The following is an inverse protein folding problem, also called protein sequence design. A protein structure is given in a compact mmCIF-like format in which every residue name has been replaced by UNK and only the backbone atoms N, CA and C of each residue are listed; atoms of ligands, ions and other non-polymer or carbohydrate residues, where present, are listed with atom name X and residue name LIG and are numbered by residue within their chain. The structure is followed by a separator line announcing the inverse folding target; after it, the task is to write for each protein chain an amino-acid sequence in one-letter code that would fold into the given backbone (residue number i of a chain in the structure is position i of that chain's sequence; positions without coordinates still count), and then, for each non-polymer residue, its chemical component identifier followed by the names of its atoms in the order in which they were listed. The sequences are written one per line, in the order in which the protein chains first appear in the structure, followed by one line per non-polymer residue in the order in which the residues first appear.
data_IF_592346673424
#
_entry.id   IF_592346673424
#
_cell.length_a   1.000
_cell.length_b   1.000
_cell.length_c   1.000
_cell.angle_alpha   90.00
_cell.angle_beta   90.00
_cell.angle_gamma   90.00
#
_symmetry.space_group_name_H-M   'P 1'
#
loop_
_entity.id
_entity.type
_entity.pdbx_description
1 polymer ?
#
# COMPACT_ATOMS: atom_id res chain seq x y z
N UNK A 1 -2.96 73.11 -38.22
CA UNK A 1 -4.53 72.02 -37.47
C UNK A 1 -4.81 71.36 -38.34
N UNK A 2 -5.45 70.03 -37.75
CA UNK A 2 -5.60 69.18 -36.94
C UNK A 2 -5.63 68.08 -37.08
N UNK A 3 -4.51 67.27 -36.01
CA UNK A 3 -4.73 65.79 -35.27
C UNK A 3 -4.70 64.78 -36.51
N UNK A 4 -3.56 63.91 -36.82
CA UNK A 4 -3.95 62.13 -36.16
C UNK A 4 -5.22 61.37 -36.30
N UNK A 5 -4.71 60.20 -36.88
CA UNK A 5 -4.73 58.99 -36.19
C UNK A 5 -4.05 58.08 -37.18
N UNK A 6 -3.13 57.30 -36.32
CA UNK A 6 -2.50 56.54 -36.52
C UNK A 6 -3.04 54.87 -36.14
N UNK A 7 -3.29 54.15 -37.11
CA UNK A 7 -3.66 52.92 -36.85
C UNK A 7 -2.68 52.04 -36.43
N UNK A 8 -2.48 51.88 -35.04
CA UNK A 8 -1.82 50.79 -34.56
C UNK A 8 -2.60 49.21 -34.09
N UNK A 9 -2.40 48.49 -35.07
CA UNK A 9 -2.70 47.12 -34.80
C UNK A 9 -1.38 46.42 -34.78
N UNK A 10 -1.60 45.64 -33.75
CA UNK A 10 -0.85 44.66 -33.41
C UNK A 10 -0.35 44.42 -31.82
N UNK A 11 -1.23 44.41 -31.09
CA UNK A 11 -0.59 43.23 -30.27
C UNK A 11 -0.76 41.75 -30.25
N UNK A 12 0.31 41.29 -30.16
CA UNK A 12 -0.13 39.78 -29.99
C UNK A 12 -0.85 39.53 -28.85
N UNK A 13 -2.27 39.25 -28.88
CA UNK A 13 -2.57 38.46 -27.57
C UNK A 13 -1.56 36.60 -26.93
N UNK A 14 -0.58 37.11 -26.13
CA UNK A 14 -0.08 36.05 -26.01
C UNK A 14 -1.16 35.35 -25.01
N UNK A 15 -1.77 34.75 -25.51
CA UNK A 15 -2.41 33.70 -24.13
C UNK A 15 -1.50 33.38 -23.31
N UNK A 16 -1.84 33.09 -21.86
CA UNK A 16 -0.53 32.40 -21.32
C UNK A 16 -1.17 31.15 -21.97
N UNK A 17 0.09 30.75 -22.51
CA UNK A 17 0.41 28.96 -22.46
C UNK A 17 0.57 28.18 -20.76
N UNK A 18 -0.98 28.05 -20.75
CA UNK A 18 -0.77 27.35 -19.54
C UNK A 18 0.34 26.24 -19.80
N UNK A 19 0.89 26.28 -18.92
CA UNK A 19 2.15 24.85 -18.56
C UNK A 19 1.16 24.10 -17.84
N UNK A 20 0.99 23.33 -18.99
CA UNK A 20 0.66 21.84 -18.49
C UNK A 20 2.31 21.07 -18.15
N UNK A 21 2.61 21.28 -17.41
CA UNK A 21 3.62 20.88 -16.90
C UNK A 21 3.65 19.69 -15.22
N UNK A 22 3.99 18.61 -15.25
CA UNK A 22 3.90 17.60 -14.33
C UNK A 22 2.44 17.28 -13.95
N UNK A 23 1.76 16.34 -14.82
CA UNK A 23 1.38 15.34 -14.24
C UNK A 23 2.37 14.47 -13.98
N UNK A 24 2.64 14.66 -13.10
CA UNK A 24 3.28 13.15 -12.31
C UNK A 24 2.58 12.51 -11.85
N UNK A 25 2.39 10.95 -12.49
CA UNK A 25 0.98 10.52 -12.43
C UNK A 25 1.33 9.67 -10.80
N UNK A 26 0.92 10.14 -9.95
CA UNK A 26 0.95 10.26 -8.77
C UNK A 26 0.92 8.90 -8.46
N UNK A 27 1.47 8.17 -7.96
CA UNK A 27 1.33 6.29 -7.52
C UNK A 27 -0.17 6.27 -7.26
N UNK A 28 -0.74 5.52 -7.66
CA UNK A 28 -2.10 5.26 -7.24
C UNK A 28 -2.38 4.58 -6.15
N UNK A 29 -0.84 3.87 -5.43
CA UNK A 29 -0.78 3.16 -4.32
C UNK A 29 0.54 3.11 -3.75
N UNK A 30 0.29 5.28 -3.14
CA UNK A 30 1.25 5.28 -2.45
C UNK A 30 1.85 5.27 -1.18
N UNK A 31 1.07 4.61 -0.61
CA UNK A 31 0.95 3.88 0.40
C UNK A 31 1.93 2.32 0.19
N UNK A 32 1.35 1.66 -0.15
CA UNK A 32 1.85 0.56 -0.24
C UNK A 32 3.02 0.88 -0.42
N UNK A 33 3.48 1.47 -1.71
CA UNK A 33 4.73 2.21 -2.74
C UNK A 33 5.63 2.16 -0.90
N UNK A 34 5.03 2.87 0.08
CA UNK A 34 6.11 3.72 1.02
C UNK A 34 6.04 2.13 1.82
N UNK A 35 5.43 1.59 1.81
CA UNK A 35 5.33 0.55 3.11
C UNK A 35 6.04 -0.82 2.43
N UNK A 36 6.05 -0.99 1.69
CA UNK A 36 7.33 -1.98 1.16
C UNK A 36 8.88 -1.41 0.71
N UNK A 37 9.02 -0.02 0.26
CA UNK A 37 10.12 0.23 0.67
C UNK A 37 10.97 0.77 1.61
N UNK A 38 10.18 1.28 2.73
CA UNK A 38 10.80 1.63 3.17
C UNK A 38 10.81 1.26 5.05
N UNK A 39 9.57 0.56 5.18
CA UNK A 39 9.09 -0.32 6.52
C UNK A 39 8.11 0.69 6.90
N UNK A 40 7.41 0.42 8.12
CA UNK A 40 6.67 1.16 8.79
C UNK A 40 4.68 0.03 9.20
N UNK A 41 4.41 0.72 9.79
CA UNK A 41 3.73 -0.03 10.08
C UNK A 41 2.00 0.59 9.86
N UNK A 42 1.04 -0.36 9.83
CA UNK A 42 -0.46 -0.23 9.94
C UNK A 42 -1.09 -0.95 10.70
N UNK A 43 -2.57 -0.51 11.07
CA UNK A 43 -4.03 -1.80 11.46
C UNK A 43 -4.86 -1.22 10.87
N UNK A 44 -5.42 -2.86 10.46
CA UNK A 44 -6.45 -3.05 9.80
C UNK A 44 -7.55 -4.42 10.61
N UNK A 45 -8.52 -4.24 9.89
CA UNK A 45 -9.36 -5.14 10.64
C UNK A 45 -8.95 -6.83 9.69
N UNK A 46 -8.24 -7.89 9.96
CA UNK A 46 -8.43 -8.99 9.47
C UNK A 46 -9.42 -10.09 9.92
N UNK A 47 -9.72 -11.20 8.85
CA UNK A 47 -10.16 -12.19 9.16
C UNK A 47 -9.35 -13.19 9.49
N UNK A 48 -8.91 -13.68 10.84
CA UNK A 48 -8.26 -14.28 10.90
C UNK A 48 -9.09 -15.88 10.85
N UNK A 49 -8.40 -17.04 10.14
CA UNK A 49 -8.56 -18.54 10.62
C UNK A 49 -7.44 -18.94 11.16
N UNK A 50 -7.50 -19.82 12.43
CA UNK A 50 -6.88 -20.35 13.36
C UNK A 50 -7.11 -21.87 12.69
N UNK A 51 -6.39 -22.55 11.86
CA UNK A 51 -6.44 -23.96 11.76
C UNK A 51 -6.57 -25.05 12.40
N UNK A 52 -5.46 -24.94 13.78
CA UNK A 52 -5.99 -26.00 14.98
C UNK A 52 -7.81 -26.09 15.36
N UNK A 53 -8.22 -24.67 15.43
CA UNK A 53 -9.65 -24.62 16.45
C UNK A 53 -10.39 -25.00 15.05
N UNK A 54 -10.30 -24.68 13.69
CA UNK A 54 -11.01 -24.39 12.82
C UNK A 54 -12.55 -23.07 13.15
N UNK A 55 -11.93 -22.35 13.83
CA UNK A 55 -12.49 -21.09 14.05
C UNK A 55 -11.80 -20.02 13.56
N UNK A 56 -12.77 -19.08 13.00
CA UNK A 56 -12.65 -17.90 12.50
C UNK A 56 -13.16 -16.63 13.28
N UNK A 57 -12.41 -15.20 12.95
CA UNK A 57 -12.77 -14.07 13.97
C UNK A 57 -12.48 -12.89 13.08
N UNK A 58 -13.04 -11.60 13.75
CA UNK A 58 -12.39 -10.22 13.11
C UNK A 58 -12.00 -9.81 14.09
N UNK A 59 -10.52 -9.31 13.94
CA UNK A 59 -9.58 -9.09 15.06
C UNK A 59 -9.35 -7.58 14.35
N UNK A 60 -8.91 -6.50 14.90
CA UNK A 60 -8.38 -5.27 14.71
C UNK A 60 -6.63 -5.82 14.94
N UNK A 61 -5.60 -6.23 13.85
CA UNK A 61 -4.22 -6.65 13.91
C UNK A 61 -3.87 -5.33 13.47
N UNK A 62 -2.43 -5.07 13.90
CA UNK A 62 -1.20 -4.94 13.88
C UNK A 62 -0.10 -5.40 12.68
N UNK A 63 0.02 -5.31 11.53
CA UNK A 63 1.20 -5.03 10.76
C UNK A 63 2.32 -4.22 10.86
N UNK A 64 3.60 -4.64 11.09
CA UNK A 64 4.69 -3.76 11.11
C UNK A 64 5.71 -4.43 9.78
N UNK A 65 6.52 -4.05 9.48
CA UNK A 65 7.35 -4.18 8.22
C UNK A 65 8.65 -3.63 8.57
N UNK A 66 9.81 -4.19 8.95
CA UNK A 66 10.87 -3.62 9.60
C UNK A 66 12.06 -4.09 8.20
N UNK A 67 11.91 -3.21 7.44
CA UNK A 67 13.24 -3.41 6.14
C UNK A 67 14.62 -3.86 6.38
N UNK A 68 15.31 -3.05 7.66
CA UNK A 68 16.66 -3.35 8.25
C UNK A 68 16.93 -4.66 8.13
N UNK A 69 15.75 -5.79 8.67
CA UNK A 69 15.80 -6.95 9.44
C UNK A 69 15.18 -7.78 8.58
N UNK A 70 14.25 -7.62 7.73
CA UNK A 70 13.65 -8.41 6.71
C UNK A 70 12.83 -9.15 7.39
N UNK A 71 11.90 -8.53 8.21
CA UNK A 71 10.86 -8.87 9.38
C UNK A 71 9.59 -8.13 8.89
N UNK A 72 8.42 -9.52 9.11
CA UNK A 72 6.99 -8.64 8.94
C UNK A 72 6.60 -9.30 9.86
N UNK A 73 5.83 -8.55 11.16
CA UNK A 73 5.02 -8.88 12.47
C UNK A 73 3.65 -8.61 12.25
N UNK A 74 2.76 -9.88 12.92
CA UNK A 74 1.64 -9.59 13.02
C UNK A 74 1.23 -9.43 14.14
N UNK A 75 0.51 -8.69 15.24
CA UNK A 75 0.01 -8.40 16.50
C UNK A 75 -1.48 -8.23 16.72
N UNK A 76 -1.98 -9.15 17.16
CA UNK A 76 -3.72 -8.73 17.27
C UNK A 76 -4.02 -9.35 18.94
N UNK A 77 -5.29 -9.06 19.04
CA UNK A 77 -6.03 -9.46 20.45
C UNK A 77 -7.07 -10.45 19.76
N UNK A 78 -6.54 -11.49 20.58
CA UNK A 78 -8.12 -12.60 20.50
C UNK A 78 -9.11 -12.18 21.25
N UNK A 79 -10.50 -12.81 20.41
CA UNK A 79 -11.76 -12.76 20.87
C UNK A 79 -11.91 -13.21 22.59
N UNK A 80 -10.89 -14.03 23.01
CA UNK A 80 -10.82 -14.63 24.24
C UNK A 80 -9.52 -13.71 25.25
N UNK A 81 -9.60 -12.42 24.85
CA UNK A 81 -8.74 -11.55 25.17
C UNK A 81 -6.97 -11.93 24.73
N UNK A 82 -6.87 -12.87 24.56
CA UNK A 82 -4.91 -13.70 24.57
C UNK A 82 -4.78 -12.72 23.19
N UNK A 83 -3.36 -12.54 23.88
CA UNK A 83 -2.18 -11.36 22.76
C UNK A 83 -1.32 -12.49 21.69
N UNK A 84 -1.87 -12.41 20.66
CA UNK A 84 -1.08 -13.23 19.23
C UNK A 84 0.02 -12.39 18.79
N UNK A 85 0.85 -13.52 18.08
CA UNK A 85 2.36 -12.31 17.87
C UNK A 85 2.72 -13.48 16.89
N UNK A 86 2.72 -13.11 15.70
CA UNK A 86 2.99 -13.79 15.07
C UNK A 86 4.44 -12.99 13.76
N UNK A 87 5.73 -13.38 13.06
CA UNK A 87 6.66 -12.87 12.27
C UNK A 87 7.47 -14.24 11.82
N UNK A 88 6.93 -13.27 10.84
CA UNK A 88 7.57 -13.61 9.11
C UNK A 88 9.14 -12.81 9.41
N UNK A 89 10.65 -13.75 9.15
CA UNK A 89 11.64 -13.15 9.01
C UNK A 89 11.97 -13.45 7.73
N UNK A 90 13.86 -13.12 7.54
CA UNK A 90 14.23 -13.35 5.72
C UNK A 90 13.43 -12.95 4.82
N UNK A 91 12.35 -11.85 5.07
CA UNK A 91 11.17 -12.22 3.79
C UNK A 91 11.87 -11.43 2.00
N UNK A 92 11.74 -11.86 1.17
CA UNK A 92 11.86 -11.14 -0.23
C UNK A 92 10.27 -10.19 -0.77
N UNK A 93 10.75 -9.28 -1.45
CA UNK A 93 9.63 -8.68 -1.72
C UNK A 93 9.39 -8.88 -2.86
N UNK A 94 8.05 -9.42 -3.36
CA UNK A 94 8.00 -9.30 -4.71
C UNK A 94 6.91 -8.57 -5.12
N UNK A 95 7.02 -7.79 -6.25
CA UNK A 95 6.13 -6.64 -6.80
C UNK A 95 5.63 -7.34 -8.27
N UNK A 96 4.10 -7.66 -8.33
CA UNK A 96 3.94 -7.76 -9.66
C UNK A 96 3.60 -6.92 -10.51
N UNK A 97 3.89 -6.95 -11.72
CA UNK A 97 3.66 -5.81 -12.75
C UNK A 97 2.51 -5.67 -12.94
N UNK A 98 1.31 -6.75 -13.31
CA UNK A 98 0.07 -6.92 -13.46
C UNK A 98 -0.93 -6.82 -12.29
N UNK A 99 -0.38 -6.95 -11.15
CA UNK A 99 -1.25 -6.58 -9.86
C UNK A 99 -0.77 -5.48 -9.16
N UNK A 100 0.23 -4.26 -9.42
CA UNK A 100 0.49 -3.08 -9.14
C UNK A 100 -0.11 -2.82 -7.65
N UNK A 101 -1.09 -2.91 -7.14
CA UNK A 101 -1.86 -2.52 -6.16
C UNK A 101 -1.22 -3.58 -4.91
N UNK A 102 -0.97 -4.32 -5.41
CA UNK A 102 -0.27 -5.72 -4.17
C UNK A 102 1.16 -6.32 -4.23
N UNK A 103 1.86 -6.03 -3.23
CA UNK A 103 2.85 -6.98 -2.90
C UNK A 103 2.93 -7.83 -2.04
N UNK A 104 3.85 -9.01 -1.95
CA UNK A 104 3.57 -10.18 -1.39
C UNK A 104 5.49 -10.20 -0.70
N UNK A 105 5.50 -10.05 0.83
CA UNK A 105 6.65 -10.95 1.47
C UNK A 105 6.60 -12.18 1.70
N UNK A 106 7.80 -13.21 1.26
CA UNK A 106 8.03 -14.27 1.22
C UNK A 106 8.98 -14.93 1.88
N UNK A 107 9.39 -16.05 2.61
CA UNK A 107 10.07 -16.42 3.14
C UNK A 107 10.80 -17.97 2.71
N UNK A 108 11.55 -18.22 1.52
CA UNK A 108 11.65 -19.66 1.13
C UNK A 108 12.64 -20.33 1.91
N UNK A 109 13.37 -20.00 2.79
CA UNK A 109 14.01 -20.88 3.40
C UNK A 109 12.77 -21.36 4.29
N UNK A 110 11.69 -21.26 5.01
CA UNK A 110 10.83 -22.45 5.22
C UNK A 110 9.97 -23.46 3.98
N UNK A 111 10.28 -24.51 4.35
CA UNK A 111 9.40 -25.77 3.26
C UNK A 111 8.15 -25.69 3.85
N UNK A 112 7.13 -24.34 4.22
CA UNK A 112 5.99 -24.05 4.21
C UNK A 112 5.61 -22.61 3.41
N UNK A 113 5.01 -22.75 2.22
CA UNK A 113 5.04 -21.67 1.37
C UNK A 113 4.31 -20.38 1.98
N UNK A 114 4.89 -19.96 3.54
CA UNK A 114 4.11 -19.01 4.34
C UNK A 114 4.58 -17.25 3.68
N UNK A 115 3.34 -16.98 3.74
CA UNK A 115 3.37 -15.40 2.38
C UNK A 115 2.57 -14.57 3.04
N UNK A 116 2.84 -13.69 2.83
CA UNK A 116 2.58 -12.27 3.45
C UNK A 116 1.65 -11.34 2.28
N UNK A 117 0.76 -11.13 1.71
CA UNK A 117 0.42 -9.97 0.88
C UNK A 117 -0.05 -8.74 1.39
N UNK A 118 0.47 -7.67 1.22
CA UNK A 118 -0.04 -6.32 1.18
C UNK A 118 -0.70 -5.70 0.21
N UNK A 119 -2.25 -5.39 0.16
CA UNK A 119 -2.70 -4.50 -0.61
C UNK A 119 -3.59 -2.77 -0.95
N UNK A 120 -3.39 -2.06 -1.45
CA UNK A 120 -3.62 -0.89 -1.38
C UNK A 120 -4.92 -0.33 -2.10
N UNK A 121 -6.02 -0.45 -1.07
CA UNK A 121 -7.64 0.05 -1.48
C UNK A 121 -7.97 0.86 -1.30
N UNK A 122 -8.68 1.99 -1.77
CA UNK A 122 -9.35 3.56 -1.47
C UNK A 122 -8.08 4.45 -0.55
N UNK A 123 -6.78 4.17 -0.73
CA UNK A 123 -5.95 4.99 0.28
C UNK A 123 -5.83 4.32 1.43
N UNK A 124 -6.41 3.00 1.71
CA UNK A 124 -5.65 2.30 3.05
C UNK A 124 -4.93 0.81 2.77
N UNK A 125 -4.01 0.66 3.47
CA UNK A 125 -3.51 -0.83 3.47
C UNK A 125 -4.03 -2.15 3.91
N UNK A 126 -4.66 -3.25 3.49
CA UNK A 126 -5.07 -4.55 4.41
C UNK A 126 -3.71 -5.51 3.78
N UNK A 127 -3.64 -6.33 4.63
CA UNK A 127 -2.85 -7.87 4.48
C UNK A 127 -3.76 -9.52 4.41
N UNK A 128 -3.14 -9.98 3.89
CA UNK A 128 -3.35 -11.46 3.60
C UNK A 128 -2.22 -12.01 4.06
N UNK A 129 -2.86 -13.52 5.30
CA UNK A 129 -1.54 -13.76 5.97
C UNK A 129 -1.63 -15.41 5.34
N UNK A 130 -0.36 -16.12 5.19
CA UNK A 130 -0.48 -17.74 4.70
C UNK A 130 -1.34 -18.26 4.09
N UNK A 131 -2.12 -17.28 2.76
CA UNK A 131 -3.17 -17.64 1.97
C UNK A 131 -4.53 -18.15 2.17
N UNK A 132 -4.60 -18.11 3.81
CA UNK A 132 -5.91 -17.57 4.26
C UNK A 132 -6.37 -16.16 3.79
N UNK A 133 -7.44 -15.46 2.87
CA UNK A 133 -8.04 -14.72 3.02
C UNK A 133 -8.68 -14.46 3.92
N UNK A 134 -7.82 -12.88 4.70
CA UNK A 134 -8.78 -12.10 5.44
C UNK A 134 -9.89 -11.12 4.75
N UNK A 135 -10.62 -11.55 4.78
CA UNK A 135 -12.02 -11.29 4.20
C UNK A 135 -12.40 -10.54 4.95
N UNK A 136 -12.31 -9.16 4.84
CA UNK A 136 -13.33 -7.58 5.62
C UNK A 136 -14.95 -7.81 5.16
N UNK A 137 -15.63 -7.53 5.91
CA UNK A 137 -16.92 -7.47 5.72
C UNK A 137 -16.96 -6.20 6.45
#
# INVERSE_FOLDING_TARGET
MKTIITILFTLPFILPLTSFKNTVIENPYAQLTVFSEKGGQFEDNIHVYIVEFRQSFDVKAKVTYNKNNKQVILDFIGADGSHHHEMLDGVIIEKNKETPSVVTFENHDKNDEIYVSVTEYMGKLSVIWNGEFYHMM
#
